data_IF_269621893317
#
_entry.id   IF_269621893317
#
_cell.length_a   1.000
_cell.length_b   1.000
_cell.length_c   1.000
_cell.angle_alpha   90.00
_cell.angle_beta   90.00
_cell.angle_gamma   90.00
#
_symmetry.space_group_name_H-M   'P 1'
#
loop_
_entity.id
_entity.type
_entity.pdbx_description
1 polymer ?
#
# COMPACT_ATOMS: atom_id res chain seq x y z
N UNK A 1 -3.95 -5.76 -5.59
CA UNK A 1 -3.96 -7.42 -5.12
C UNK A 1 -4.72 -8.01 -6.70
N UNK A 2 -6.08 -7.51 -6.11
CA UNK A 2 -6.97 -8.29 -6.83
C UNK A 2 -6.68 -8.13 -8.22
N UNK A 3 -6.66 -7.16 -9.45
CA UNK A 3 -6.31 -6.86 -10.59
C UNK A 3 -5.88 -7.90 -11.26
N UNK A 4 -4.54 -7.90 -10.45
CA UNK A 4 -3.44 -8.84 -11.17
C UNK A 4 -3.34 -10.16 -11.11
N UNK A 5 -4.00 -10.61 -9.84
CA UNK A 5 -4.07 -11.73 -9.63
C UNK A 5 -5.85 -12.46 -10.48
N UNK A 6 -6.20 -11.24 -10.78
CA UNK A 6 -7.38 -11.99 -11.49
C UNK A 6 -7.55 -12.02 -12.90
N UNK A 7 -6.15 -10.93 -13.51
CA UNK A 7 -5.65 -11.19 -14.81
C UNK A 7 -5.12 -12.56 -14.82
N UNK A 8 -4.21 -13.20 -14.20
CA UNK A 8 -3.52 -13.95 -14.19
C UNK A 8 -4.47 -15.13 -13.51
N UNK A 9 -5.23 -15.66 -13.41
CA UNK A 9 -6.55 -16.45 -13.09
C UNK A 9 -6.90 -16.17 -14.54
N UNK A 10 -7.45 -15.49 -15.24
CA UNK A 10 -8.27 -15.17 -16.62
C UNK A 10 -6.89 -15.95 -17.47
N UNK A 11 -5.81 -15.92 -17.96
CA UNK A 11 -4.85 -16.12 -18.48
C UNK A 11 -4.58 -17.43 -18.07
N UNK A 12 -4.48 -17.94 -16.65
CA UNK A 12 -4.04 -19.46 -17.26
C UNK A 12 -5.43 -20.58 -17.51
N UNK A 13 -6.33 -19.99 -17.00
CA UNK A 13 -7.98 -20.34 -17.83
C UNK A 13 -8.26 -20.44 -19.05
N UNK A 14 -7.62 -19.42 -19.87
CA UNK A 14 -7.60 -19.45 -21.56
C UNK A 14 -6.07 -20.46 -22.04
N UNK A 15 -5.45 -20.64 -21.12
CA UNK A 15 -3.83 -20.95 -21.49
C UNK A 15 -4.43 -22.40 -21.51
N UNK A 16 -4.79 -22.99 -20.60
CA UNK A 16 -4.92 -24.58 -19.79
C UNK A 16 -6.70 -24.97 -21.14
N UNK A 17 -7.26 -24.33 -21.24
CA UNK A 17 -8.36 -24.05 -22.29
C UNK A 17 -7.98 -25.17 -23.79
N UNK A 18 -6.92 -23.59 -24.41
CA UNK A 18 -6.18 -23.96 -25.57
C UNK A 18 -5.06 -25.08 -25.55
N UNK A 19 -4.15 -25.72 -24.33
CA UNK A 19 -3.21 -26.58 -24.30
C UNK A 19 -4.89 -27.78 -24.18
N UNK A 20 -5.97 -27.99 -23.94
CA UNK A 20 -7.06 -28.99 -23.90
C UNK A 20 -7.47 -29.16 -24.91
N UNK A 21 -7.66 -28.32 -25.80
CA UNK A 21 -7.81 -27.99 -27.44
C UNK A 21 -6.67 -28.75 -28.08
N UNK A 22 -5.16 -28.44 -27.67
CA UNK A 22 -4.13 -29.04 -28.51
C UNK A 22 -4.12 -30.41 -28.07
N UNK A 23 -4.95 -31.08 -27.11
CA UNK A 23 -4.72 -32.35 -26.71
C UNK A 23 -5.73 -33.52 -26.80
N UNK A 24 -6.87 -33.07 -28.04
CA UNK A 24 -7.70 -33.08 -28.40
C UNK A 24 -8.59 -33.88 -27.34
N UNK A 25 -8.58 -33.62 -26.27
CA UNK A 25 -9.46 -33.68 -24.81
C UNK A 25 -10.01 -32.49 -24.11
N UNK A 26 -10.57 -31.83 -25.01
CA UNK A 26 -11.10 -30.98 -24.75
C UNK A 26 -12.41 -30.57 -23.54
N UNK A 27 -11.39 -29.67 -22.59
CA UNK A 27 -12.41 -29.65 -20.90
C UNK A 27 -12.25 -27.98 -20.74
N UNK A 28 -13.93 -28.26 -20.33
CA UNK A 28 -13.99 -26.21 -20.06
C UNK A 28 -13.72 -26.47 -18.56
N UNK A 29 -12.35 -25.65 -18.70
CA UNK A 29 -11.43 -25.03 -17.35
C UNK A 29 -12.40 -23.75 -17.03
N UNK A 30 -12.84 -23.82 -15.41
CA UNK A 30 -13.11 -22.88 -15.42
C UNK A 30 -12.32 -21.67 -14.60
N UNK A 31 -12.82 -20.29 -14.52
CA UNK A 31 -11.68 -19.53 -14.29
C UNK A 31 -11.45 -19.27 -12.64
N UNK A 32 -11.91 -19.50 -12.11
CA UNK A 32 -11.88 -20.05 -10.75
C UNK A 32 -12.61 -21.47 -10.64
N UNK A 33 -11.66 -22.51 -9.34
CA UNK A 33 -12.05 -23.48 -8.73
C UNK A 33 -13.16 -23.29 -7.55
N UNK A 34 -14.45 -22.67 -8.04
CA UNK A 34 -15.43 -22.41 -6.89
C UNK A 34 -16.35 -23.48 -7.12
N UNK A 35 -16.57 -24.08 -6.08
CA UNK A 35 -17.85 -24.75 -5.99
C UNK A 35 -18.82 -24.10 -5.82
N UNK A 36 -20.10 -24.43 -6.72
CA UNK A 36 -21.46 -24.46 -7.05
C UNK A 36 -22.09 -25.00 -6.26
N UNK A 37 -23.39 -24.63 -6.19
CA UNK A 37 -24.69 -25.27 -5.25
C UNK A 37 -24.69 -26.06 -6.38
N UNK A 38 -25.32 -27.39 -5.25
CA UNK A 38 -25.70 -28.58 -6.00
C UNK A 38 -26.49 -29.08 -7.50
N UNK A 39 -27.42 -27.76 -7.38
CA UNK A 39 -28.01 -27.81 -8.89
C UNK A 39 -27.25 -27.35 -10.25
N UNK A 40 -26.51 -26.40 -9.66
CA UNK A 40 -25.00 -26.04 -11.02
C UNK A 40 -23.94 -26.78 -11.06
N UNK A 41 -23.77 -27.25 -10.19
CA UNK A 41 -22.58 -28.23 -10.33
C UNK A 41 -22.63 -29.33 -11.20
N UNK A 42 -24.53 -29.68 -11.21
CA UNK A 42 -24.63 -30.69 -11.97
C UNK A 42 -24.76 -30.60 -13.38
N UNK A 43 -24.73 -29.00 -13.81
CA UNK A 43 -25.51 -29.10 -15.31
C UNK A 43 -23.88 -27.97 -15.39
N UNK A 44 -23.27 -27.76 -15.05
CA UNK A 44 -21.64 -26.74 -15.10
C UNK A 44 -21.40 -27.19 -16.49
N UNK A 45 -20.61 -28.52 -16.59
CA UNK A 45 -20.07 -29.28 -17.77
C UNK A 45 -20.96 -29.04 -19.49
N UNK A 46 -22.63 -28.78 -19.50
CA UNK A 46 -23.36 -28.35 -20.81
C UNK A 46 -22.74 -27.20 -21.31
N UNK A 47 -22.10 -26.65 -22.42
CA UNK A 47 -22.08 -25.91 -23.14
C UNK A 47 -22.83 -24.04 -22.67
N UNK A 48 -24.26 -24.28 -22.94
CA UNK A 48 -24.72 -23.33 -22.83
C UNK A 48 -24.53 -22.52 -21.56
N UNK A 49 -24.71 -23.75 -20.69
CA UNK A 49 -24.48 -23.24 -19.16
C UNK A 49 -23.32 -22.71 -18.64
N UNK A 50 -22.30 -23.51 -19.10
CA UNK A 50 -20.83 -22.96 -19.02
C UNK A 50 -20.49 -21.29 -19.64
N UNK A 51 -21.38 -20.67 -20.79
CA UNK A 51 -20.93 -19.89 -21.52
C UNK A 51 -21.87 -18.72 -20.46
N UNK A 52 -22.65 -18.91 -20.24
CA UNK A 52 -23.57 -17.83 -19.64
C UNK A 52 -22.83 -17.83 -18.02
N UNK A 53 -21.77 -19.18 -17.40
CA UNK A 53 -21.56 -18.71 -15.73
C UNK A 53 -19.96 -18.08 -16.26
N UNK A 54 -19.58 -18.42 -17.45
CA UNK A 54 -18.13 -17.93 -17.51
C UNK A 54 -18.16 -16.11 -18.05
N UNK A 55 -18.88 -15.65 -18.58
CA UNK A 55 -20.14 -13.95 -19.10
C UNK A 55 -20.08 -13.51 -17.68
N UNK A 56 -21.18 -14.23 -16.71
CA UNK A 56 -21.59 -13.88 -15.35
C UNK A 56 -19.84 -13.24 -14.46
N UNK A 57 -19.13 -14.45 -14.32
CA UNK A 57 -17.95 -14.71 -14.41
C UNK A 57 -16.92 -13.47 -14.66
N UNK A 58 -16.87 -13.21 -15.90
CA UNK A 58 -16.39 -11.92 -16.35
C UNK A 58 -17.02 -10.32 -15.94
N UNK A 59 -18.07 -10.12 -15.79
CA UNK A 59 -19.00 -8.82 -15.17
C UNK A 59 -18.34 -8.97 -14.03
N UNK A 60 -18.81 -10.07 -12.49
CA UNK A 60 -17.75 -9.89 -11.61
C UNK A 60 -16.93 -9.19 -11.09
N UNK A 61 -15.94 -10.06 -12.60
CA UNK A 61 -14.28 -9.86 -12.07
C UNK A 61 -14.26 -8.51 -12.67
N UNK A 62 -15.04 -7.89 -13.73
CA UNK A 62 -15.00 -6.54 -13.95
C UNK A 62 -15.09 -5.18 -13.22
N UNK A 63 -16.46 -5.57 -12.46
CA UNK A 63 -16.85 -4.90 -11.31
C UNK A 63 -16.26 -4.67 -10.18
N UNK A 64 -15.61 -6.17 -9.28
CA UNK A 64 -14.35 -6.16 -8.61
C UNK A 64 -13.05 -5.71 -9.05
N UNK A 65 -12.66 -5.78 -10.40
CA UNK A 65 -11.52 -4.75 -10.34
C UNK A 65 -11.40 -3.36 -10.43
N UNK A 66 -12.87 -2.93 -10.95
CA UNK A 66 -13.19 -1.19 -11.26
C UNK A 66 -13.33 -0.69 -9.32
N UNK A 67 -13.98 -1.56 -8.69
CA UNK A 67 -14.20 -1.14 -7.26
C UNK A 67 -12.87 -1.44 -6.04
N UNK A 68 -11.63 -2.33 -6.67
CA UNK A 68 -10.43 -1.98 -6.08
C UNK A 68 -9.43 -0.68 -6.70
N UNK A 69 -9.57 -0.85 -7.95
CA UNK A 69 -9.20 0.52 -8.47
C UNK A 69 -9.42 1.81 -7.92
N UNK A 70 -10.40 1.93 -7.45
CA UNK A 70 -10.78 3.13 -7.21
C UNK A 70 -10.64 3.35 -5.74
N UNK A 71 -10.53 2.02 -4.77
CA UNK A 71 -10.29 1.99 -3.54
C UNK A 71 -8.87 2.09 -2.80
N UNK A 72 -7.95 1.37 -3.69
CA UNK A 72 -6.52 0.54 -3.44
C UNK A 72 -5.52 2.18 -3.40
N UNK A 73 -5.63 2.85 -4.26
CA UNK A 73 -4.50 4.18 -4.66
C UNK A 73 -5.51 5.25 -3.36
N UNK A 74 -6.61 5.33 -2.70
CA UNK A 74 -7.14 6.45 -2.15
C UNK A 74 -5.98 6.97 -0.87
N UNK A 75 -4.82 5.56 -0.11
CA UNK A 75 -4.17 5.50 0.97
C UNK A 75 -2.71 6.73 0.32
N UNK A 76 -2.22 5.99 -0.90
CA UNK A 76 -1.23 6.78 -1.95
C UNK A 76 -1.94 8.27 -2.09
N UNK A 77 -2.71 8.27 -2.72
CA UNK A 77 -3.03 9.77 -3.13
C UNK A 77 -3.16 10.36 -1.99
N UNK A 78 -3.76 10.73 -0.69
CA UNK A 78 -3.54 11.51 0.22
C UNK A 78 -2.45 11.64 1.03
N UNK A 79 -1.75 10.75 1.26
CA UNK A 79 -0.62 10.51 1.48
C UNK A 79 0.40 12.04 0.43
N UNK A 80 0.60 11.07 -0.50
CA UNK A 80 1.43 12.46 -1.67
C UNK A 80 0.83 13.54 -1.60
N UNK A 81 -0.95 13.52 -0.96
CA UNK A 81 -1.05 15.34 -1.18
C UNK A 81 -0.47 15.60 -0.03
N UNK A 82 -0.49 15.22 1.38
CA UNK A 82 0.16 15.60 2.54
C UNK A 82 1.67 16.20 2.05
N UNK A 83 2.42 15.22 1.38
CA UNK A 83 3.71 15.06 1.40
C UNK A 83 3.68 16.51 0.00
N UNK A 84 2.83 17.26 -1.02
CA UNK A 84 3.25 18.24 -1.59
C UNK A 84 2.76 19.24 -0.85
N UNK A 85 2.04 19.22 0.24
CA UNK A 85 1.43 20.19 0.87
C UNK A 85 2.68 20.45 2.06
N UNK A 86 3.86 20.03 2.33
CA UNK A 86 4.51 19.69 3.37
C UNK A 86 5.95 20.28 2.77
N UNK A 87 5.85 20.16 1.49
CA UNK A 87 7.12 20.71 0.47
C UNK A 87 6.79 22.52 0.33
N UNK A 88 5.56 22.58 0.11
CA UNK A 88 5.45 23.55 -0.29
C UNK A 88 5.29 24.44 1.33
N UNK A 89 5.07 24.16 2.06
CA UNK A 89 5.23 24.77 3.87
C UNK A 89 6.53 24.93 3.84
N UNK A 90 7.73 23.76 3.62
CA UNK A 90 9.10 23.44 3.66
C UNK A 90 9.72 24.69 2.98
N UNK A 91 9.29 24.86 1.61
CA UNK A 91 9.75 26.23 0.52
C UNK A 91 8.83 27.73 1.35
N UNK A 92 7.93 27.60 1.72
CA UNK A 92 7.42 28.71 2.67
C UNK A 92 8.31 29.09 3.55
N UNK A 93 8.54 28.30 4.32
CA UNK A 93 9.43 28.81 5.67
C UNK A 93 10.96 29.27 5.43
N UNK A 94 10.98 28.52 4.38
CA UNK A 94 12.67 28.89 4.05
C UNK A 94 12.90 30.47 3.60
N UNK A 95 11.77 31.00 2.67
CA UNK A 95 11.66 32.49 2.42
C UNK A 95 11.42 33.33 3.33
N UNK A 96 10.08 33.18 4.24
CA UNK A 96 9.95 33.94 5.27
C UNK A 96 10.99 35.12 5.84
N UNK A 97 11.95 34.15 6.01
CA UNK A 97 12.54 35.19 6.74
C UNK A 97 13.83 36.18 5.72
N UNK A 98 13.93 35.74 4.41
CA UNK A 98 14.39 36.27 3.49
C UNK A 98 13.62 37.30 2.59
N UNK A 99 12.60 37.31 2.87
CA UNK A 99 11.70 37.77 1.44
C UNK A 99 10.63 39.05 2.70
N UNK A 100 10.91 38.81 3.96
CA UNK A 100 10.08 40.10 4.80
C UNK A 100 11.43 40.44 5.78
N UNK A 101 10.66 41.85 6.12
CA UNK A 101 11.79 42.92 6.76
C UNK A 101 11.11 43.20 8.31
N UNK A 102 9.66 43.31 7.65
CA UNK A 102 8.70 43.37 8.92
C UNK A 102 8.09 42.38 9.61
N UNK A 103 8.34 42.80 10.92
CA UNK A 103 7.80 41.88 12.45
C UNK A 103 6.45 41.31 12.26
N UNK A 104 5.57 42.35 11.59
CA UNK A 104 3.92 41.94 11.65
C UNK A 104 3.75 40.80 10.65
N UNK A 105 4.50 41.20 9.91
CA UNK A 105 4.60 40.07 8.06
C UNK A 105 5.32 38.83 8.29
N UNK A 106 5.83 38.94 8.55
CA UNK A 106 6.75 37.50 9.41
C UNK A 106 5.95 36.88 10.08
N UNK A 107 5.52 37.15 11.47
CA UNK A 107 3.94 36.64 12.63
C UNK A 107 2.66 36.37 11.64
N UNK A 108 2.19 37.07 10.86
CA UNK A 108 1.43 36.93 9.89
C UNK A 108 1.71 35.61 9.16
N UNK A 109 2.78 35.40 8.60
CA UNK A 109 3.04 34.16 7.89
C UNK A 109 3.41 32.65 8.15
N UNK A 110 4.06 33.15 9.43
CA UNK A 110 4.20 31.94 10.67
C UNK A 110 2.94 31.65 11.18
N UNK A 111 1.86 32.08 11.24
CA UNK A 111 0.86 32.09 11.81
C UNK A 111 -0.13 31.08 10.84
N UNK A 112 -0.19 31.53 9.47
CA UNK A 112 -0.72 31.06 8.64
C UNK A 112 0.02 29.09 8.05
N UNK A 113 1.53 29.70 8.27
CA UNK A 113 2.12 27.70 8.11
C UNK A 113 1.83 26.98 9.43
N UNK A 114 1.42 27.57 10.68
CA UNK A 114 1.47 27.03 11.71
C UNK A 114 -0.14 26.65 11.98
N UNK A 115 -0.66 27.22 11.12
CA UNK A 115 -2.37 26.92 11.09
C UNK A 115 -2.64 25.56 9.59
N UNK A 116 -2.16 25.82 9.00
CA UNK A 116 -1.83 24.87 7.55
C UNK A 116 -1.34 23.65 8.06
N UNK A 117 -0.34 23.59 9.28
CA UNK A 117 0.34 22.41 9.39
C UNK A 117 -0.34 21.50 10.39
N UNK A 118 -1.10 22.66 11.29
CA UNK A 118 -2.37 21.82 12.36
C UNK A 118 -3.59 21.04 11.47
N UNK A 119 -4.12 21.67 10.21
CA UNK A 119 -4.60 20.90 9.46
C UNK A 119 -4.38 20.05 8.63
N UNK A 120 -2.95 19.61 8.56
CA UNK A 120 -2.10 18.58 8.03
C UNK A 120 -1.93 17.48 8.76
N UNK A 121 -1.91 18.00 9.84
CA UNK A 121 -1.57 17.49 11.28
C UNK A 121 -3.19 16.10 11.54
N UNK A 122 -4.03 17.05 11.42
CA UNK A 122 -5.37 16.23 11.64
C UNK A 122 -5.83 15.56 10.57
N UNK A 123 -5.61 16.05 9.34
CA UNK A 123 -5.98 15.03 8.32
C UNK A 123 -5.30 13.72 8.44
N UNK A 124 -3.54 13.78 8.48
CA UNK A 124 -3.36 12.36 8.48
C UNK A 124 -3.32 11.70 9.63
N UNK A 125 -3.90 12.55 10.86
CA UNK A 125 -4.63 11.35 12.46
C UNK A 125 -6.00 10.64 11.59
N UNK A 126 -6.68 11.39 10.88
CA UNK A 126 -7.93 10.79 10.02
C UNK A 126 -7.80 9.87 9.43
N UNK A 127 -7.03 10.04 7.97
CA UNK A 127 -6.32 8.98 7.29
C UNK A 127 -5.88 8.13 8.24
N UNK A 128 -5.34 8.11 9.10
CA UNK A 128 -4.78 6.85 9.90
C UNK A 128 -5.58 6.44 11.01
N UNK A 129 -6.89 7.13 11.45
CA UNK A 129 -7.70 6.43 11.93
C UNK A 129 -8.68 5.62 11.05
N UNK A 130 -8.86 6.20 9.72
CA UNK A 130 -9.91 5.16 9.09
C UNK A 130 -9.26 4.46 8.56
N UNK A 131 -7.71 3.94 8.36
CA UNK A 131 -7.45 2.77 7.64
C UNK A 131 -6.03 2.13 8.66
N UNK A 132 -6.39 2.52 9.88
CA UNK A 132 -5.41 1.96 10.83
C UNK A 132 -5.78 0.23 10.93
N UNK A 133 -6.80 -0.37 11.36
CA UNK A 133 -7.59 -1.62 11.67
C UNK A 133 -7.45 -2.43 10.03
N UNK A 134 -7.30 -1.74 8.67
CA UNK A 134 -7.25 -2.02 7.50
C UNK A 134 -5.75 -2.31 7.48
N UNK A 135 -4.90 -1.91 7.80
CA UNK A 135 -3.37 -2.12 7.71
C UNK A 135 -2.80 -3.19 8.58
N UNK A 136 -3.96 -3.33 10.19
CA UNK A 136 -2.98 -4.14 10.35
C UNK A 136 -3.89 -5.35 10.26
N UNK A 137 -5.02 -5.77 9.98
CA UNK A 137 -5.32 -6.78 9.34
C UNK A 137 -4.44 -7.24 7.64
N UNK A 138 -3.55 -6.06 6.82
CA UNK A 138 -2.99 -6.63 5.85
C UNK A 138 -1.80 -7.01 6.67
N UNK A 139 -0.76 -6.56 7.40
CA UNK A 139 0.22 -6.61 7.93
C UNK A 139 -0.07 -8.79 8.12
N UNK A 140 -0.86 -8.36 9.20
CA UNK A 140 -0.82 -10.33 9.74
C UNK A 140 -1.27 -10.69 8.55
N UNK A 141 -2.49 -10.47 7.68
CA UNK A 141 -2.31 -11.33 6.20
C UNK A 141 -1.20 -11.99 5.30
N UNK A 142 -0.54 -10.66 5.65
CA UNK A 142 0.88 -11.01 4.54
C UNK A 142 2.23 -11.82 5.06
N UNK A 143 1.86 -11.51 6.13
CA UNK A 143 2.85 -12.62 7.20
C UNK A 143 2.64 -14.35 7.12
N UNK A 144 1.14 -14.22 6.46
CA UNK A 144 0.91 -15.29 6.91
C UNK A 144 0.77 -16.25 4.95
N UNK A 145 0.44 -15.77 4.16
CA UNK A 145 0.04 -15.54 3.06
C UNK A 145 1.52 -15.75 1.89
N UNK A 146 2.51 -14.53 2.24
CA UNK A 146 3.42 -14.37 1.45
C UNK A 146 4.60 -16.64 1.55
N UNK A 147 4.73 -16.84 2.96
CA UNK A 147 5.33 -17.71 2.93
C UNK A 147 4.74 -19.20 2.79
N UNK A 148 3.17 -19.11 2.80
CA UNK A 148 2.38 -20.02 2.37
C UNK A 148 2.49 -20.49 0.49
N UNK A 149 2.65 -18.75 -0.30
CA UNK A 149 2.92 -18.48 -1.93
C UNK A 149 3.95 -19.40 -1.93
N UNK A 150 4.84 -18.78 -1.10
CA UNK A 150 6.25 -19.53 -1.69
C UNK A 150 6.80 -20.46 -1.31
N UNK A 151 6.26 -21.18 -0.33
CA UNK A 151 6.30 -22.99 0.07
C UNK A 151 5.81 -24.00 -1.57
N UNK A 152 4.75 -22.89 -1.75
CA UNK A 152 3.61 -23.77 -2.93
C UNK A 152 4.44 -23.68 -4.22
N UNK A 153 5.74 -22.38 -3.80
CA UNK A 153 6.44 -22.13 -5.76
C UNK A 153 7.70 -22.95 -5.18
N UNK A 154 8.48 -23.12 -3.98
CA UNK A 154 9.40 -23.86 -4.00
C UNK A 154 9.01 -25.24 -4.44
N UNK A 155 7.86 -26.28 -4.12
CA UNK A 155 7.64 -27.44 -4.31
C UNK A 155 7.18 -27.74 -6.02
N UNK A 156 6.94 -26.92 -6.67
CA UNK A 156 6.26 -26.93 -7.62
C UNK A 156 7.39 -26.60 -8.75
N UNK A 157 8.51 -25.90 -8.34
CA UNK A 157 9.93 -25.42 -8.70
C UNK A 157 10.35 -27.28 -8.53
N UNK A 158 10.74 -27.98 -7.49
CA UNK A 158 11.03 -28.93 -6.88
C UNK A 158 10.80 -30.04 -8.14
N UNK A 159 9.38 -30.09 -8.64
CA UNK A 159 8.91 -30.79 -9.54
C UNK A 159 9.11 -30.59 -10.39
N UNK A 160 9.90 -29.63 -11.02
CA UNK A 160 10.49 -28.73 -12.32
C UNK A 160 9.04 -28.69 -13.13
N UNK A 161 7.82 -27.70 -12.38
CA UNK A 161 6.31 -27.51 -12.74
C UNK A 161 6.87 -25.98 -12.37
N UNK A 162 6.35 -25.20 -13.44
CA UNK A 162 6.45 -23.39 -12.36
C UNK A 162 4.60 -23.21 -12.64
N UNK A 163 4.32 -22.91 -11.62
CA UNK A 163 2.87 -22.39 -11.51
C UNK A 163 2.91 -21.32 -11.62
N UNK A 164 2.30 -20.51 -12.42
CA UNK A 164 2.21 -19.01 -13.03
C UNK A 164 1.45 -18.19 -11.89
N UNK A 165 0.37 -18.98 -11.33
CA UNK A 165 -0.64 -18.58 -10.36
C UNK A 165 0.60 -18.50 -9.16
N UNK A 166 1.01 -18.99 -9.00
CA UNK A 166 1.50 -19.16 -6.90
C UNK A 166 2.40 -18.30 -7.26
N UNK A 167 3.35 -18.23 -8.62
CA UNK A 167 4.30 -16.79 -8.29
C UNK A 167 3.54 -15.68 -8.55
N UNK A 168 2.24 -15.34 -9.05
CA UNK A 168 1.90 -14.58 -9.35
C UNK A 168 1.13 -13.55 -8.06
N UNK A 169 0.82 -14.55 -7.30
CA UNK A 169 -0.07 -14.61 -5.67
C UNK A 169 1.21 -13.94 -5.16
N UNK A 170 2.52 -14.77 -5.02
CA UNK A 170 3.64 -13.99 -3.89
C UNK A 170 3.96 -12.68 -4.76
N UNK A 171 4.20 -12.59 -6.09
CA UNK A 171 4.64 -10.92 -6.27
C UNK A 171 3.68 -10.16 -5.90
N UNK A 172 2.22 -10.59 -6.24
CA UNK A 172 1.34 -9.34 -5.80
C UNK A 172 1.13 -9.10 -3.96
N UNK A 173 1.42 -10.06 -3.51
CA UNK A 173 1.38 -9.68 -1.84
C UNK A 173 2.40 -9.20 -1.96
N UNK A 174 3.68 -9.42 -2.12
CA UNK A 174 4.73 -8.65 -1.85
C UNK A 174 4.80 -6.86 -2.12
N UNK A 175 3.89 -6.35 -3.65
CA UNK A 175 4.08 -5.73 -3.69
C UNK A 175 2.88 -4.75 -2.69
N UNK A 176 1.55 -5.15 -2.59
CA UNK A 176 0.92 -4.58 -2.01
C UNK A 176 1.15 -4.12 -0.74
N UNK A 177 1.81 -5.00 0.19
CA UNK A 177 2.63 -4.60 1.54
C UNK A 177 3.43 -3.76 1.48
N UNK A 178 4.07 -3.73 0.07
CA UNK A 178 5.31 -2.79 -0.07
C UNK A 178 4.64 -1.16 -0.34
N UNK A 179 3.71 -1.36 -0.82
CA UNK A 179 3.06 -0.43 -1.25
C UNK A 179 2.76 1.15 0.01
N UNK A 180 2.36 0.67 1.03
CA UNK A 180 1.67 1.73 2.00
C UNK A 180 3.06 2.10 2.67
N UNK A 181 4.10 1.20 3.35
CA UNK A 181 5.19 1.26 4.07
C UNK A 181 6.22 2.02 3.14
N UNK A 182 6.03 2.01 1.95
CA UNK A 182 6.81 2.92 0.98
C UNK A 182 6.45 4.36 1.19
N UNK A 183 4.66 4.84 0.53
CA UNK A 183 4.52 6.29 0.77
C UNK A 183 4.70 7.16 1.93
N UNK A 184 3.96 5.47 3.41
CA UNK A 184 4.55 6.72 4.66
C UNK A 184 5.88 6.76 5.22
N UNK A 185 7.14 6.01 4.33
CA UNK A 185 8.12 6.36 4.45
C UNK A 185 8.71 7.77 3.50
N UNK A 186 8.10 7.58 3.23
CA UNK A 186 8.13 9.44 1.86
C UNK A 186 7.31 10.31 2.97
N UNK A 187 6.53 10.42 3.64
CA UNK A 187 5.81 11.07 4.60
C UNK A 187 6.72 11.46 5.51
N UNK A 188 7.25 10.50 5.82
CA UNK A 188 8.71 10.31 7.23
C UNK A 188 9.55 11.19 6.67
N UNK A 189 9.85 11.23 5.74
CA UNK A 189 11.14 12.10 5.33
C UNK A 189 10.30 13.64 4.84
N UNK A 190 9.60 13.66 4.37
CA UNK A 190 9.36 14.87 3.76
C UNK A 190 8.98 15.65 5.19
N UNK A 191 8.45 14.91 6.46
CA UNK A 191 8.31 15.84 7.74
C UNK A 191 9.44 15.88 8.10
N UNK A 192 10.58 15.36 8.20
CA UNK A 192 11.77 15.83 8.36
C UNK A 192 11.93 16.73 7.49
N UNK A 193 12.38 16.84 6.37
CA UNK A 193 13.05 17.99 5.68
C UNK A 193 11.74 18.89 5.99
N UNK A 194 10.88 19.15 6.37
CA UNK A 194 10.10 20.53 6.46
C UNK A 194 10.87 20.85 7.88
N UNK A 195 11.09 19.72 9.02
CA UNK A 195 11.75 20.34 10.24
C UNK A 195 13.11 21.03 10.28
N UNK A 196 13.95 20.23 9.19
CA UNK A 196 15.13 20.85 8.69
C UNK A 196 15.31 22.04 7.92
N UNK A 197 14.41 22.54 7.16
CA UNK A 197 14.21 23.85 6.70
C UNK A 197 13.66 24.37 7.61
N UNK A 198 12.65 24.79 8.71
CA UNK A 198 12.56 25.19 9.36
C UNK A 198 13.52 25.79 10.09
N UNK A 199 14.19 24.62 10.45
CA UNK A 199 15.81 25.02 11.32
C UNK A 199 16.79 26.06 10.51
N UNK A 200 17.10 25.76 9.41
CA UNK A 200 17.60 26.58 8.31
C UNK A 200 17.38 27.84 8.22
N UNK A 201 15.76 28.09 8.52
CA UNK A 201 15.99 29.57 7.62
C UNK A 201 16.33 30.77 8.24
N UNK A 202 17.33 30.95 8.78
CA UNK A 202 18.07 31.99 9.31
C UNK A 202 17.56 32.86 9.98
N UNK A 203 15.86 32.28 10.91
CA UNK A 203 15.61 32.45 11.83
C UNK A 203 16.60 33.02 13.30
N UNK A 204 17.25 33.02 13.24
CA UNK A 204 18.75 33.55 14.10
C UNK A 204 19.21 34.23 14.30
N UNK A 205 19.50 34.93 13.03
CA UNK A 205 19.86 36.62 12.81
C UNK A 205 18.45 37.53 12.83
N UNK A 206 17.72 37.24 13.18
CA UNK A 206 16.87 37.86 13.71
C UNK A 206 16.38 38.46 15.29
N UNK A 207 16.19 39.11 14.83
CA UNK A 207 16.46 40.12 16.98
C UNK A 207 15.00 40.02 17.21
N UNK A 208 13.60 39.88 16.68
CA UNK A 208 12.68 39.81 17.13
C UNK A 208 12.19 38.28 17.84
N UNK A 209 12.09 38.84 19.42
CA UNK A 209 11.48 37.84 20.40
C UNK A 209 10.27 36.79 19.80
N UNK A 210 9.74 37.23 19.37
CA UNK A 210 8.26 36.84 19.00
C UNK A 210 8.20 35.61 17.77
N UNK A 211 9.17 35.63 16.90
CA UNK A 211 9.21 34.83 15.70
C UNK A 211 10.14 33.74 16.37
N UNK A 212 11.36 33.82 16.92
CA UNK A 212 12.07 33.12 17.98
C UNK A 212 11.03 32.24 18.68
N UNK A 213 10.35 32.78 19.40
CA UNK A 213 9.50 31.72 20.52
C UNK A 213 8.90 30.97 19.12
N UNK A 214 7.82 31.80 18.70
CA UNK A 214 7.03 31.04 17.52
C UNK A 214 7.49 29.84 17.07
N UNK A 215 9.29 29.74 16.21
CA UNK A 215 9.60 28.99 15.54
C UNK A 215 10.76 28.12 16.74
N UNK A 216 10.87 28.45 17.69
CA UNK A 216 11.30 27.21 18.78
C UNK A 216 10.03 26.11 18.85
N UNK A 217 9.02 26.75 19.02
CA UNK A 217 7.86 25.55 19.42
C UNK A 217 7.26 25.32 18.42
N UNK A 218 7.05 25.59 17.21
CA UNK A 218 7.46 24.93 16.13
C UNK A 218 8.54 23.60 16.12
N UNK A 219 9.85 23.95 16.54
CA UNK A 219 10.56 23.03 16.56
C UNK A 219 10.33 21.98 17.18
N UNK A 220 9.95 22.05 18.62
CA UNK A 220 10.18 21.63 19.81
C UNK A 220 8.86 19.88 19.84
N UNK A 221 7.43 21.30 19.15
CA UNK A 221 6.12 20.42 18.89
C UNK A 221 5.78 19.51 17.98
N UNK A 222 7.18 20.30 16.70
CA UNK A 222 7.08 19.41 15.33
C UNK A 222 8.41 18.37 15.47
N UNK A 223 8.70 17.79 16.52
CA UNK A 223 9.38 16.64 16.84
C UNK A 223 8.96 15.41 16.47
N UNK A 224 7.50 15.43 16.59
CA UNK A 224 6.50 14.37 15.82
C UNK A 224 6.75 14.27 14.84
N UNK A 225 7.47 12.93 14.21
CA UNK A 225 7.23 12.84 12.48
C UNK A 225 5.65 12.62 12.23
N UNK A 226 5.94 12.60 11.35
CA UNK A 226 4.43 12.58 10.36
C UNK A 226 4.71 10.90 9.80
N UNK A 227 3.94 10.30 10.37
CA UNK A 227 4.38 8.34 10.01
C UNK A 227 2.43 7.71 10.16
N UNK A 228 2.42 7.08 9.48
CA UNK A 228 0.77 6.18 9.03
C UNK A 228 1.58 5.42 10.22
N UNK A 229 0.43 4.78 11.10
CA UNK A 229 1.05 3.46 12.30
C UNK A 229 -0.30 2.78 11.86
N UNK A 230 0.10 1.74 12.51
CA UNK A 230 -0.82 0.53 12.46
C UNK A 230 -1.40 0.18 14.05
N UNK A 231 -1.71 -0.39 14.77
CA UNK A 231 -1.74 -0.41 16.12
C UNK A 231 -0.88 -1.12 17.05
N UNK A 232 0.15 -1.87 16.41
CA UNK A 232 1.30 -2.08 16.66
C UNK A 232 2.57 -1.07 16.59
N UNK A 233 2.89 -1.18 14.98
CA UNK A 233 3.95 -0.65 13.85
C UNK A 233 3.71 0.84 13.09
N UNK A 234 5.07 1.27 13.56
CA UNK A 234 4.62 2.57 12.05
C UNK A 234 4.64 1.79 11.03
N UNK A 235 4.30 2.01 10.00
CA UNK A 235 4.11 1.66 8.65
C UNK A 235 5.16 2.38 7.86
N UNK A 236 6.82 2.01 8.04
CA UNK A 236 7.94 1.97 7.05
C UNK A 236 8.93 0.82 6.58
N UNK A 237 9.84 1.07 5.85
CA UNK A 237 10.01 0.36 5.31
C UNK A 237 11.24 -0.71 6.10
N UNK A 238 10.99 -0.14 7.57
CA UNK A 238 11.15 -1.34 8.50
C UNK A 238 10.63 -2.22 8.98
N UNK A 239 9.21 -2.05 8.80
CA UNK A 239 8.59 -2.73 9.33
C UNK A 239 8.29 -3.65 8.01
N UNK A 240 8.62 -3.20 6.87
CA UNK A 240 8.00 -3.86 6.22
C UNK A 240 9.59 -5.05 5.75
N UNK A 241 10.53 -5.24 6.17
CA UNK A 241 12.14 -6.08 6.40
C UNK A 241 11.55 -6.67 7.14
N UNK A 242 11.05 -6.73 8.60
CA UNK A 242 10.88 -7.26 9.63
C UNK A 242 9.88 -8.34 9.33
N UNK A 243 8.98 -7.80 8.57
CA UNK A 243 7.79 -9.10 7.69
C UNK A 243 8.06 -10.07 6.85
N UNK A 244 9.01 -9.37 5.85
CA UNK A 244 9.82 -10.46 5.51
C UNK A 244 10.64 -11.23 5.88
N UNK A 245 11.25 -10.76 6.64
CA UNK A 245 12.38 -11.42 7.78
C UNK A 245 11.31 -13.05 8.62
N UNK A 246 10.30 -11.95 9.52
CA UNK A 246 9.33 -13.47 9.53
C UNK A 246 8.67 -14.33 8.75
N UNK A 247 8.55 -13.94 7.54
CA UNK A 247 7.71 -14.87 6.37
C UNK A 247 8.78 -15.60 6.25
N UNK A 248 10.42 -15.72 5.74
CA UNK A 248 11.13 -16.32 5.43
C UNK A 248 11.85 -17.10 6.72
N UNK A 249 11.63 -16.87 7.92
CA UNK A 249 11.64 -18.21 8.77
C UNK A 249 10.24 -18.97 8.71
N UNK A 250 9.17 -18.67 9.08
CA UNK A 250 8.29 -19.28 8.62
C UNK A 250 8.56 -20.21 7.64
N UNK A 251 8.61 -19.74 5.86
CA UNK A 251 8.85 -20.44 4.80
C UNK A 251 10.01 -21.72 5.83
N UNK A 252 10.75 -21.31 6.38
CA UNK A 252 12.14 -21.99 6.67
C UNK A 252 11.70 -23.73 7.22
N UNK A 253 10.72 -22.85 8.23
CA UNK A 253 10.49 -23.88 9.43
C UNK A 253 9.42 -25.06 8.23
N UNK A 254 8.63 -24.35 7.54
CA UNK A 254 8.26 -25.29 6.86
C UNK A 254 8.47 -26.18 5.91
N UNK A 255 9.77 -25.70 5.13
CA UNK A 255 10.21 -26.39 4.73
C UNK A 255 11.39 -27.85 4.88
N UNK A 256 11.96 -27.22 6.41
CA UNK A 256 12.34 -28.13 7.41
C UNK A 256 11.43 -29.07 7.97
N UNK A 257 9.86 -29.22 8.00
CA UNK A 257 8.71 -29.77 8.76
C UNK A 257 8.66 -30.86 7.71
N UNK A 258 8.42 -30.13 6.36
CA UNK A 258 8.14 -31.26 5.19
C UNK A 258 8.87 -32.13 4.46
N UNK A 259 10.54 -32.15 5.17
CA UNK A 259 11.37 -32.57 4.52
C UNK A 259 12.01 -34.06 5.15
#
# INVERSE_FOLDING_TARGET
MVPLIGMTFFLNAVIAMGISYWKNEFQFVPIFDMRFPSLIEAYKNTPVIYFILFVLCLIFLSFAIMAYVGFDPLVPIFTLHICGQLDILSYRISKVFKECTEEQQINKKLKEINKKLQELYLFTFDINSIFKYWFEYNLKTATFLIPLSLFQVANDLKKKQLNLQFLSFFMSACVYFFIPCYYSNILLERSEHLRQAIYSSDWEKYPHTQARKTITFMLVRKSVPLVLTTIFYPLCLDTYAEMCRQSYTIFNLMNAACT
#
